data_IF_281736299586
#
_entry.id   IF_281736299586
#
_cell.length_a   1.000
_cell.length_b   1.000
_cell.length_c   1.000
_cell.angle_alpha   90.00
_cell.angle_beta   90.00
_cell.angle_gamma   90.00
#
_symmetry.space_group_name_H-M   'P 1'
#
loop_
_entity.id
_entity.type
_entity.pdbx_description
1 polymer ?
#
# COMPACT_ATOMS: atom_id res chain seq x y z
N UNK A 1 -3.16 -4.45 8.21
CA UNK A 1 -3.77 -5.71 7.47
C UNK A 1 -3.61 -6.78 8.65
N UNK A 2 -4.91 -7.01 9.53
CA UNK A 2 -4.66 -7.98 10.31
C UNK A 2 -4.61 -9.41 9.31
N UNK A 3 -3.25 -10.04 9.69
CA UNK A 3 -3.22 -11.05 9.15
C UNK A 3 -4.27 -12.62 9.24
N UNK A 4 -4.63 -12.47 10.51
CA UNK A 4 -6.19 -13.42 11.23
C UNK A 4 -7.53 -12.79 10.43
N UNK A 5 -7.87 -12.03 10.06
CA UNK A 5 -8.90 -11.23 9.80
C UNK A 5 -8.72 -12.14 8.29
N UNK A 6 -7.56 -11.76 7.54
CA UNK A 6 -7.86 -12.58 6.15
C UNK A 6 -7.68 -13.70 5.94
N UNK A 7 -6.97 -14.43 6.76
CA UNK A 7 -7.22 -15.60 6.98
C UNK A 7 -8.35 -16.55 7.57
N UNK A 8 -9.49 -15.52 8.55
CA UNK A 8 -10.68 -16.11 8.27
C UNK A 8 -11.51 -16.05 7.21
N UNK A 9 -11.58 -14.95 6.10
CA UNK A 9 -11.88 -14.69 4.95
C UNK A 9 -11.75 -15.82 4.20
N UNK A 10 -10.58 -16.02 4.02
CA UNK A 10 -10.00 -17.43 2.95
C UNK A 10 -10.86 -18.68 3.28
N UNK A 11 -11.33 -18.92 5.03
CA UNK A 11 -11.96 -20.31 4.94
C UNK A 11 -13.49 -19.93 5.06
N UNK A 12 -14.20 -18.41 4.65
CA UNK A 12 -15.17 -18.89 4.42
C UNK A 12 -15.54 -19.60 3.34
N UNK A 13 -16.49 -20.67 2.95
CA UNK A 13 -17.14 -21.48 1.23
C UNK A 13 -18.87 -20.68 1.55
N UNK A 14 -19.12 -21.15 0.06
CA UNK A 14 -20.17 -20.99 -0.39
C UNK A 14 -20.69 -19.38 -1.27
N UNK A 15 -19.70 -18.66 -1.18
CA UNK A 15 -19.94 -17.26 -1.44
C UNK A 15 -19.41 -16.96 -3.16
N UNK A 16 -19.83 -16.44 -3.45
CA UNK A 16 -19.28 -16.11 -4.76
C UNK A 16 -17.82 -15.18 -5.18
N UNK A 17 -17.50 -15.53 -6.33
CA UNK A 17 -15.99 -14.70 -6.55
C UNK A 17 -15.54 -13.66 -5.74
N UNK A 18 -16.76 -12.89 -6.55
CA UNK A 18 -16.87 -10.99 -6.36
C UNK A 18 -17.35 -11.09 -4.50
N UNK A 19 -17.90 -11.80 -3.96
CA UNK A 19 -18.44 -11.47 -2.73
C UNK A 19 -17.21 -11.85 -1.86
N UNK A 20 -16.49 -12.88 -2.20
CA UNK A 20 -15.13 -13.10 -1.51
C UNK A 20 -14.33 -12.12 -1.48
N UNK A 21 -14.49 -11.75 -3.00
CA UNK A 21 -13.28 -10.78 -2.88
C UNK A 21 -13.68 -9.16 -1.65
N UNK A 22 -14.92 -9.20 -1.84
CA UNK A 22 -15.59 -8.12 -1.03
C UNK A 22 -14.95 -8.19 0.56
N UNK A 23 -15.36 -9.33 1.12
CA UNK A 23 -15.21 -9.76 2.60
C UNK A 23 -13.61 -10.03 2.92
N UNK A 24 -12.53 -10.57 1.21
CA UNK A 24 -11.21 -10.19 1.90
C UNK A 24 -10.64 -8.70 1.91
N UNK A 25 -10.93 -7.85 1.08
CA UNK A 25 -10.65 -6.25 1.50
C UNK A 25 -11.58 -5.59 2.90
N UNK A 26 -12.62 -5.86 2.91
CA UNK A 26 -13.20 -5.72 4.82
C UNK A 26 -12.29 -6.08 5.23
N UNK A 27 -12.08 -7.86 5.38
CA UNK A 27 -11.20 -8.48 6.76
C UNK A 27 -9.41 -7.57 6.51
N UNK A 28 -8.94 -7.19 5.29
CA UNK A 28 -7.20 -6.75 5.12
C UNK A 28 -7.64 -5.45 6.05
N UNK A 29 -8.64 -4.57 5.78
CA UNK A 29 -8.76 -3.34 6.18
C UNK A 29 -9.51 -3.18 7.81
N UNK A 30 -9.61 -4.48 8.56
CA UNK A 30 -10.35 -4.66 9.57
C UNK A 30 -8.61 -4.16 10.91
N UNK A 31 -8.63 -3.29 11.85
CA UNK A 31 -8.04 -3.51 13.24
C UNK A 31 -8.71 -3.72 14.53
N UNK A 32 -7.83 -4.49 14.97
CA UNK A 32 -8.71 -5.29 16.29
C UNK A 32 -8.87 -3.77 16.93
N UNK A 33 -8.37 -2.61 17.30
CA UNK A 33 -8.58 -1.27 18.17
C UNK A 33 -9.82 -1.16 18.23
N UNK A 34 -9.70 -0.47 16.41
CA UNK A 34 -11.37 0.49 16.11
C UNK A 34 -11.89 -0.03 15.29
N UNK A 35 -11.70 -0.86 14.77
CA UNK A 35 -12.80 -1.77 14.16
C UNK A 35 -12.82 -1.67 12.41
N UNK A 36 -13.36 -1.83 11.54
CA UNK A 36 -13.59 -1.88 10.36
C UNK A 36 -14.24 -0.47 9.57
N UNK A 37 -13.99 0.41 8.81
CA UNK A 37 -14.61 1.92 8.76
C UNK A 37 -14.39 2.60 7.41
N UNK A 38 -13.64 1.53 6.15
CA UNK A 38 -13.40 2.08 4.77
C UNK A 38 -14.45 2.27 3.90
N UNK A 39 -14.60 3.99 3.13
CA UNK A 39 -15.70 4.62 2.62
C UNK A 39 -16.46 3.19 1.51
N UNK A 40 -17.06 3.10 1.16
CA UNK A 40 -17.96 2.90 0.06
C UNK A 40 -17.22 2.58 -1.14
N UNK A 41 -16.96 3.78 -1.45
CA UNK A 41 -16.12 4.62 -2.76
C UNK A 41 -14.99 3.99 -2.91
N UNK A 42 -13.97 3.31 -1.69
CA UNK A 42 -12.56 3.04 -1.59
C UNK A 42 -13.10 1.79 -1.78
N UNK A 43 -13.28 0.98 -0.87
CA UNK A 43 -14.10 -0.12 -0.89
C UNK A 43 -14.12 -0.66 -2.61
N UNK A 44 -15.08 -0.29 -3.41
CA UNK A 44 -15.93 -0.53 -4.35
C UNK A 44 -14.72 0.01 -5.48
N UNK A 45 -13.71 0.45 -5.35
CA UNK A 45 -12.19 0.74 -6.32
C UNK A 45 -11.43 -0.23 -5.75
N UNK A 46 -11.29 -0.94 -4.61
CA UNK A 46 -10.23 -1.89 -4.13
C UNK A 46 -10.78 -3.14 -4.78
N UNK A 47 -12.05 -3.37 -4.88
CA UNK A 47 -13.18 -4.15 -5.24
C UNK A 47 -13.00 -4.73 -6.55
N UNK A 48 -12.84 -3.51 -7.55
CA UNK A 48 -12.65 -3.81 -9.21
C UNK A 48 -14.04 -3.36 -9.54
N UNK A 49 -15.21 -2.84 -8.46
CA UNK A 49 -17.16 -2.95 -9.06
C UNK A 49 -17.79 -1.44 -8.43
N UNK A 50 -18.93 -1.51 -9.40
CA UNK A 50 -19.42 -0.29 -8.97
C UNK A 50 -19.98 -0.37 -7.73
N UNK A 51 -20.42 0.83 -7.04
CA UNK A 51 -21.21 0.87 -5.75
C UNK A 51 -22.43 0.18 -5.67
N UNK A 52 -23.14 0.00 -6.81
CA UNK A 52 -24.45 -0.57 -6.95
C UNK A 52 -24.22 -1.94 -6.50
N UNK A 53 -23.21 -2.77 -7.54
CA UNK A 53 -22.18 -3.84 -7.13
C UNK A 53 -21.74 -4.08 -6.13
N UNK A 54 -21.18 -3.51 -5.17
CA UNK A 54 -20.68 -3.38 -3.89
C UNK A 54 -22.08 -3.82 -2.92
N UNK A 55 -23.26 -2.77 -3.32
CA UNK A 55 -24.23 -2.94 -2.29
C UNK A 55 -24.74 -4.49 -2.26
N UNK A 56 -24.85 -5.08 -3.57
CA UNK A 56 -25.75 -5.97 -3.77
C UNK A 56 -24.75 -7.51 -2.74
N UNK A 57 -23.19 -7.03 -3.12
CA UNK A 57 -22.50 -8.02 -2.28
C UNK A 57 -22.52 -8.25 -0.65
N UNK A 58 -22.36 -6.63 -0.77
CA UNK A 58 -22.77 -6.20 1.11
C UNK A 58 -23.86 -6.89 1.40
N UNK A 59 -25.16 -6.97 0.98
CA UNK A 59 -26.12 -7.90 1.30
C UNK A 59 -26.07 -9.13 1.09
N UNK A 60 -25.65 -9.48 0.47
CA UNK A 60 -25.39 -10.81 0.58
C UNK A 60 -24.45 -11.60 1.50
N UNK A 61 -23.42 -10.69 2.14
CA UNK A 61 -22.78 -11.09 3.13
C UNK A 61 -23.19 -10.82 4.42
N UNK A 62 -24.38 -9.80 4.69
CA UNK A 62 -25.78 -9.80 5.91
C UNK A 62 -26.67 -10.57 5.54
N UNK A 63 -26.88 -11.74 4.74
CA UNK A 63 -27.65 -12.44 4.46
C UNK A 63 -27.12 -13.61 4.69
N UNK A 64 -25.58 -14.04 4.89
CA UNK A 64 -24.88 -15.36 5.54
C UNK A 64 -24.68 -15.40 6.51
N UNK A 65 -24.58 -13.81 6.88
CA UNK A 65 -24.56 -13.52 8.32
C UNK A 65 -23.22 -13.45 8.55
N UNK A 66 -22.32 -12.73 7.90
CA UNK A 66 -20.77 -12.60 7.88
C UNK A 66 -20.55 -11.47 8.01
N UNK A 67 -21.10 -10.30 7.81
CA UNK A 67 -21.04 -8.99 8.02
C UNK A 67 -22.58 -8.36 8.51
N UNK A 68 -21.92 -7.41 9.46
CA UNK A 68 -23.34 -6.70 9.75
C UNK A 68 -23.11 -4.76 9.49
N UNK A 69 -23.41 -4.24 8.83
CA UNK A 69 -23.55 -2.60 8.50
C UNK A 69 -24.20 -1.86 9.63
N UNK A 70 -23.36 -0.88 10.56
CA UNK A 70 -23.56 -0.01 11.34
C UNK A 70 -23.85 1.50 11.28
N UNK A 71 -24.69 2.03 10.51
CA UNK A 71 -24.43 3.72 9.81
C UNK A 71 -23.97 4.08 11.20
N UNK A 72 -23.23 4.78 11.01
CA UNK A 72 -22.97 5.96 12.46
C UNK A 72 -23.25 7.79 12.20
N UNK A 73 -23.75 8.23 13.01
CA UNK A 73 -23.98 9.78 13.16
C UNK A 73 -23.02 10.25 14.72
N UNK A 74 -22.09 11.58 14.25
CA UNK A 74 -21.65 12.46 14.91
C UNK A 74 -22.69 12.57 16.27
N UNK A 75 -22.60 12.60 17.08
CA UNK A 75 -23.64 12.81 18.19
C UNK A 75 -24.05 14.29 18.56
N UNK A 76 -23.05 15.10 17.89
CA UNK A 76 -22.91 16.61 18.56
C UNK A 76 -23.53 16.91 16.88
N UNK A 77 -22.31 16.83 16.03
CA UNK A 77 -22.58 17.57 14.91
C UNK A 77 -24.19 17.03 13.80
N UNK A 78 -24.42 15.80 14.47
CA UNK A 78 -25.27 15.20 13.34
C UNK A 78 -24.53 14.89 11.92
N UNK A 79 -23.56 14.81 11.93
CA UNK A 79 -23.00 14.53 10.32
C UNK A 79 -22.71 12.85 10.63
N UNK A 80 -22.92 12.39 8.95
CA UNK A 80 -23.19 11.47 8.95
C UNK A 80 -21.32 10.68 8.85
N UNK A 81 -21.24 9.65 9.71
CA UNK A 81 -19.88 9.14 9.87
C UNK A 81 -19.54 8.05 9.33
N UNK A 82 -18.59 7.56 8.57
CA UNK A 82 -17.75 6.33 8.29
C UNK A 82 -18.82 5.01 8.88
N UNK A 83 -19.56 4.15 7.50
CA UNK A 83 -20.12 2.94 8.41
C UNK A 83 -19.32 2.47 8.97
N UNK A 84 -19.53 1.55 10.43
CA UNK A 84 -19.05 0.35 10.99
C UNK A 84 -19.47 -0.73 10.16
N UNK A 85 -18.52 -1.38 9.45
CA UNK A 85 -18.63 -2.54 9.64
C UNK A 85 -17.85 -4.05 10.25
N UNK A 86 -19.51 -4.42 11.10
CA UNK A 86 -18.70 -6.01 12.18
C UNK A 86 -18.54 -7.10 11.61
N UNK A 87 -17.48 -7.60 11.39
CA UNK A 87 -17.10 -8.72 10.91
C UNK A 87 -17.97 -10.12 11.61
N UNK A 88 -18.32 -11.29 11.18
CA UNK A 88 -18.86 -12.07 12.05
C UNK A 88 -17.48 -12.84 12.82
N UNK A 89 -16.44 -12.71 12.54
CA UNK A 89 -15.53 -13.23 13.93
C UNK A 89 -15.34 -12.10 15.06
N UNK A 90 -15.59 -11.21 15.08
CA UNK A 90 -15.65 -9.73 16.12
C UNK A 90 -16.63 -10.29 16.96
N UNK A 91 -15.76 -10.32 18.61
CA UNK A 91 -16.30 -10.86 19.64
C UNK A 91 -17.73 -9.94 19.96
N UNK A 92 -19.08 -10.75 20.29
CA UNK A 92 -20.50 -9.54 20.38
C UNK A 92 -21.36 -9.48 19.24
N UNK A 93 -20.36 -10.19 18.14
CA UNK A 93 -21.34 -10.38 16.59
C UNK A 93 -22.42 -11.17 16.96
N UNK A 94 -23.76 -10.60 16.67
CA UNK A 94 -24.87 -10.82 16.64
C UNK A 94 -25.50 -10.48 15.20
N UNK A 95 -26.09 -11.68 14.46
CA UNK A 95 -26.54 -11.85 13.18
C UNK A 95 -27.90 -11.20 13.50
N UNK A 96 -28.36 -9.94 12.61
CA UNK A 96 -29.53 -9.56 12.61
C UNK A 96 -30.21 -9.93 11.54
N UNK A 97 -31.76 -10.53 11.83
CA UNK A 97 -32.46 -11.24 10.67
C UNK A 97 -32.95 -10.34 9.95
N UNK A 98 -32.54 -10.37 8.93
CA UNK A 98 -32.56 -9.56 7.89
C UNK A 98 -34.37 -8.77 7.33
N UNK A 99 -34.14 -7.19 8.07
CA UNK A 99 -34.81 -6.19 6.96
C UNK A 99 -34.06 -6.11 6.22
N UNK A 100 -34.53 -6.00 5.15
CA UNK A 100 -34.01 -5.53 3.68
C UNK A 100 -33.50 -3.84 3.89
N UNK A 101 -32.59 -3.51 3.96
CA UNK A 101 -32.33 -1.76 4.62
C UNK A 101 -32.96 -1.13 3.27
N UNK A 102 -33.76 -0.39 3.54
CA UNK A 102 -34.77 0.85 2.99
C UNK A 102 -33.60 1.48 1.58
N UNK A 103 -33.76 1.35 0.34
CA UNK A 103 -33.49 2.50 -0.56
C UNK A 103 -32.96 3.64 -0.43
N UNK A 104 -32.23 4.27 0.53
CA UNK A 104 -31.27 5.67 0.78
C UNK A 104 -31.24 6.22 -1.00
N UNK A 105 -32.11 6.63 -1.76
CA UNK A 105 -31.69 7.44 -2.71
C UNK A 105 -31.11 8.54 -2.16
N UNK A 106 -29.84 8.56 -2.69
CA UNK A 106 -29.86 10.46 -2.39
C UNK A 106 -30.70 11.12 -3.39
N UNK A 107 -31.46 11.98 -2.69
CA UNK A 107 -31.86 13.15 -3.14
C UNK A 107 -31.23 13.99 -3.78
N UNK A 108 -30.65 14.90 -4.91
CA UNK A 108 -30.51 16.18 -5.41
C UNK A 108 -31.18 17.34 -4.45
N UNK A 109 -30.04 17.57 -3.68
CA UNK A 109 -30.82 19.08 -3.02
C UNK A 109 -31.00 20.51 -4.28
N UNK A 110 -32.16 20.22 -4.42
CA UNK A 110 -31.96 21.47 -5.50
C UNK A 110 -33.66 21.87 -5.38
N UNK A 111 -33.29 22.96 -4.41
CA UNK A 111 -34.58 24.60 -4.79
C UNK A 111 -35.92 24.54 -3.73
N UNK A 112 -35.42 25.50 -2.82
CA UNK A 112 -36.65 25.37 -2.06
C UNK A 112 -37.86 26.49 -2.70
N UNK A 113 -39.09 25.83 -2.30
CA UNK A 113 -39.91 27.20 -1.37
C UNK A 113 -40.73 26.70 -0.85
N UNK A 114 -41.49 27.70 -0.23
CA UNK A 114 -42.44 27.90 1.08
C UNK A 114 -43.88 27.86 0.61
N UNK A 115 -44.20 27.19 1.33
CA UNK A 115 -46.02 27.80 2.02
C UNK A 115 -46.37 26.63 2.28
N UNK A 116 -47.20 27.17 3.67
CA UNK A 116 -48.48 27.45 4.48
C UNK A 116 -49.50 26.07 4.50
N UNK A 117 -49.91 25.80 5.48
CA UNK A 117 -51.49 25.54 6.50
C UNK A 117 -52.54 24.78 5.45
N UNK A 118 -53.07 24.44 6.76
CA UNK A 118 -54.48 23.98 7.02
C UNK A 118 -55.10 22.75 6.73
N UNK A 119 -55.25 22.23 7.94
CA UNK A 119 -56.61 21.80 8.65
C UNK A 119 -57.30 20.60 7.72
N UNK A 120 -57.79 19.52 8.59
CA UNK A 120 -58.67 18.58 8.26
C UNK A 120 -58.78 17.39 8.39
N UNK A 121 -59.00 16.68 9.52
CA UNK A 121 -59.74 15.30 9.50
C UNK A 121 -61.11 15.40 9.18
N UNK A 122 -62.29 14.07 8.97
CA UNK A 122 -61.59 12.75 9.32
C UNK A 122 -62.73 12.08 8.09
N UNK A 123 -62.50 10.30 8.46
CA UNK A 123 -64.20 9.79 7.88
C UNK A 123 -63.97 8.83 6.89
N UNK A 124 -64.41 7.86 7.28
CA UNK A 124 -65.33 6.66 6.39
C UNK A 124 -65.71 6.62 5.21
N UNK A 125 -65.79 5.40 4.61
CA UNK A 125 -66.98 4.44 3.92
C UNK A 125 -66.74 3.89 2.62
N UNK A 126 -66.97 2.96 2.48
CA UNK A 126 -68.24 2.37 1.66
C UNK A 126 -67.36 1.59 0.01
N UNK A 127 -67.56 0.66 -0.43
CA UNK A 127 -67.49 -0.17 -1.70
C UNK A 127 -68.91 0.28 -2.63
N UNK A 128 -68.02 0.40 -4.08
CA UNK A 128 -69.35 -0.48 -4.93
C UNK A 128 -69.14 -0.44 -6.18
N UNK A 129 -69.11 -2.20 -6.99
CA UNK A 129 -68.69 -2.39 -8.05
C UNK A 129 -69.05 -1.74 -9.59
N UNK A 130 -68.00 -1.57 -10.30
CA UNK A 130 -67.55 -1.96 -12.34
C UNK A 130 -68.84 -1.64 -12.72
N UNK A 131 -68.31 -1.17 -13.98
CA UNK A 131 -67.00 -1.88 -14.98
C UNK A 131 -66.71 -1.55 -15.73
N UNK A 132 -65.67 -2.47 -16.71
CA UNK A 132 -64.68 -2.26 -17.67
C UNK A 132 -65.70 -2.06 -19.24
N UNK A 133 -64.73 -1.22 -20.01
CA UNK A 133 -65.51 -1.50 -21.27
C UNK A 133 -64.04 -1.85 -21.94
N UNK A 134 -64.36 -2.78 -22.90
CA UNK A 134 -63.65 -4.19 -23.84
C UNK A 134 -63.65 -3.41 -25.34
N UNK A 135 -62.33 -3.46 -25.76
CA UNK A 135 -62.07 -2.93 -27.18
C UNK A 135 -61.14 -4.11 -27.71
N UNK A 136 -61.41 -5.07 -28.50
CA UNK A 136 -60.32 -5.80 -29.24
C UNK A 136 -59.29 -6.00 -29.92
N UNK A 137 -59.22 -6.94 -30.37
CA UNK A 137 -57.59 -6.95 -30.98
C UNK A 137 -57.20 -6.85 -32.35
N UNK A 138 -56.23 -6.71 -33.07
CA UNK A 138 -55.86 -6.02 -34.57
C UNK A 138 -54.62 -5.89 -34.60
N UNK A 139 -53.27 -7.20 -34.93
CA UNK A 139 -52.31 -7.11 -35.72
C UNK A 139 -50.42 -6.80 -34.70
N UNK A 140 -49.82 -8.18 -34.67
CA UNK A 140 -48.51 -8.20 -35.18
C UNK A 140 -47.71 -7.05 -34.99
N UNK A 141 -46.67 -7.08 -33.60
CA UNK A 141 -45.87 -6.92 -33.33
C UNK A 141 -45.09 -7.63 -31.85
N UNK A 142 -44.54 -8.75 -32.52
CA UNK A 142 -43.54 -8.91 -31.45
C UNK A 142 -42.59 -8.27 -30.88
N UNK A 143 -42.33 -8.33 -29.46
CA UNK A 143 -41.13 -7.70 -28.33
C UNK A 143 -39.97 -7.89 -29.43
N UNK A 144 -39.71 -6.48 -30.42
CA UNK A 144 -38.31 -7.12 -31.07
C UNK A 144 -37.18 -7.29 -29.66
N UNK A 145 -36.41 -8.05 -29.09
CA UNK A 145 -35.43 -8.22 -28.30
C UNK A 145 -34.19 -7.89 -29.70
N UNK A 146 -33.66 -7.10 -29.25
CA UNK A 146 -32.34 -6.70 -30.27
C UNK A 146 -30.98 -7.11 -29.68
N UNK A 147 -31.18 -8.02 -28.20
CA UNK A 147 -29.94 -9.11 -28.08
C UNK A 147 -29.43 -10.91 -28.96
N UNK A 148 -28.90 -10.78 -29.26
CA UNK A 148 -28.81 -12.06 -29.87
C UNK A 148 -28.84 -13.20 -29.17
N UNK A 149 -29.38 -14.21 -29.19
CA UNK A 149 -29.35 -15.63 -28.16
C UNK A 149 -28.04 -15.67 -28.23
N UNK A 150 -27.09 -15.72 -26.72
CA UNK A 150 -26.21 -16.14 -26.68
C UNK A 150 -26.15 -17.32 -27.51
N UNK A 151 -25.17 -18.15 -28.36
CA UNK A 151 -25.21 -19.28 -29.32
C UNK A 151 -24.85 -20.06 -27.26
N UNK A 152 -25.83 -21.08 -27.66
CA UNK A 152 -25.85 -22.47 -26.92
C UNK A 152 -24.79 -22.62 -27.51
N UNK A 153 -23.39 -23.18 -26.21
CA UNK A 153 -22.14 -23.79 -27.26
C UNK A 153 -22.51 -24.86 -27.46
N UNK A 154 -22.36 -25.01 -28.98
CA UNK A 154 -22.34 -26.58 -29.64
C UNK A 154 -20.75 -26.74 -29.29
N UNK A 155 -20.39 -27.94 -29.28
CA UNK A 155 -19.56 -28.93 -28.53
C UNK A 155 -18.85 -29.78 -30.14
N UNK A 156 -18.02 -28.69 -30.21
CA UNK A 156 -17.11 -29.86 -31.07
C UNK A 156 -15.75 -30.10 -30.49
N UNK A 157 -15.31 -31.47 -30.74
CA UNK A 157 -14.07 -32.12 -29.47
C UNK A 157 -13.49 -31.55 -29.01
N UNK A 158 -12.87 -31.47 -27.28
CA UNK A 158 -12.15 -31.66 -27.02
C UNK A 158 -12.35 -31.35 -25.51
N UNK A 159 -12.46 -32.73 -24.58
CA UNK A 159 -11.78 -33.12 -23.76
C UNK A 159 -12.27 -31.91 -22.46
N UNK A 160 -13.53 -32.91 -21.90
CA UNK A 160 -13.63 -32.73 -20.16
C UNK A 160 -14.88 -31.69 -19.53
N UNK A 161 -15.94 -31.55 -19.45
CA UNK A 161 -16.48 -31.05 -18.29
C UNK A 161 -16.08 -32.00 -16.79
N UNK A 162 -15.66 -31.47 -15.65
CA UNK A 162 -15.42 -32.52 -14.89
C UNK A 162 -16.49 -31.09 -13.58
N UNK A 163 -17.71 -32.08 -13.60
CA UNK A 163 -19.00 -31.54 -12.47
C UNK A 163 -18.43 -32.52 -11.47
N UNK A 164 -17.48 -32.48 -11.19
CA UNK A 164 -17.10 -33.48 -9.82
C UNK A 164 -17.60 -32.43 -8.73
N UNK A 165 -18.80 -32.38 -7.87
CA UNK A 165 -19.17 -32.69 -6.64
C UNK A 165 -17.38 -33.29 -5.46
N UNK A 166 -17.35 -32.01 -5.04
CA UNK A 166 -16.58 -32.09 -4.11
C UNK A 166 -15.92 -33.58 -3.32
N UNK A 167 -15.25 -34.26 -3.30
CA UNK A 167 -14.53 -35.36 -2.99
C UNK A 167 -13.48 -34.69 -1.69
N UNK A 168 -14.02 -35.47 -0.65
CA UNK A 168 -13.35 -34.85 0.61
C UNK A 168 -11.51 -35.12 0.20
N UNK A 169 -11.24 -33.74 0.35
CA UNK A 169 -9.74 -33.69 0.69
C UNK A 169 -9.43 -33.64 2.09
N UNK A 170 -8.54 -34.65 2.86
CA UNK A 170 -8.65 -34.75 3.99
C UNK A 170 -7.54 -33.57 4.17
N UNK A 171 -7.55 -32.92 5.33
CA UNK A 171 -6.42 -32.16 5.02
C UNK A 171 -5.11 -32.39 5.32
N UNK A 172 -4.28 -32.15 4.05
CA UNK A 172 -3.06 -32.68 3.56
C UNK A 172 -1.83 -31.66 4.96
N UNK A 173 -1.61 -32.73 5.78
CA UNK A 173 -0.41 -32.24 6.56
C UNK A 173 0.95 -32.59 6.24
N UNK A 174 0.98 -31.58 5.46
CA UNK A 174 2.31 -31.67 4.78
C UNK A 174 2.53 -29.69 3.94
N UNK A 175 3.97 -29.25 4.14
CA UNK A 175 3.91 -27.84 3.83
C UNK A 175 3.57 -28.10 2.08
N UNK A 176 2.29 -27.46 1.48
CA UNK A 176 2.32 -26.91 0.11
C UNK A 176 3.32 -26.78 -0.59
N UNK A 177 4.49 -27.20 -1.43
CA UNK A 177 5.42 -26.43 -2.37
C UNK A 177 4.83 -25.60 -3.34
N UNK A 178 5.11 -24.51 -3.06
CA UNK A 178 4.73 -23.15 -3.83
C UNK A 178 5.86 -23.29 -4.95
N UNK A 179 5.39 -24.06 -6.10
CA UNK A 179 6.02 -23.61 -7.29
C UNK A 179 5.31 -23.53 -8.63
N UNK A 180 4.97 -21.71 -8.38
CA UNK A 180 5.24 -21.54 -9.60
C UNK A 180 5.28 -19.65 -10.19
N UNK A 181 6.28 -19.32 -9.76
CA UNK A 181 6.77 -18.09 -9.95
C UNK A 181 7.91 -17.72 -9.78
N UNK A 182 8.62 -17.51 -10.29
CA UNK A 182 9.89 -16.87 -9.94
C UNK A 182 10.52 -17.41 -11.58
N UNK A 183 10.70 -16.05 -11.99
CA UNK A 183 11.25 -15.78 -13.88
C UNK A 183 12.90 -16.59 -13.27
N UNK A 184 13.53 -17.01 -14.31
CA UNK A 184 15.24 -17.58 -14.05
C UNK A 184 15.50 -16.70 -14.24
N UNK A 185 15.96 -16.78 -12.81
CA UNK A 185 17.51 -16.53 -11.79
C UNK A 185 18.14 -17.41 -11.28
N UNK A 186 18.90 -16.63 -11.31
CA UNK A 186 20.46 -18.41 -10.77
C UNK A 186 20.12 -18.71 -9.33
N UNK A 187 19.85 -19.92 -8.70
CA UNK A 187 19.57 -20.51 -7.43
C UNK A 187 21.34 -20.18 -6.75
N UNK A 188 21.13 -19.65 -5.67
CA UNK A 188 21.97 -19.64 -4.90
C UNK A 188 23.08 -21.06 -4.86
N UNK A 189 24.18 -21.08 -5.48
CA UNK A 189 24.97 -22.83 -5.40
C UNK A 189 25.11 -23.20 -3.95
N UNK A 190 25.48 -24.69 -3.67
CA UNK A 190 25.18 -25.34 -2.21
C UNK A 190 26.76 -24.59 -2.18
N UNK A 191 27.69 -24.46 -2.23
CA UNK A 191 29.04 -24.01 -2.24
C UNK A 191 28.57 -22.48 -1.44
N UNK A 192 27.94 -21.64 -1.84
CA UNK A 192 27.56 -20.50 -0.97
C UNK A 192 27.13 -20.43 -0.01
N UNK A 193 26.00 -21.47 0.36
CA UNK A 193 25.28 -21.85 1.19
C UNK A 193 25.89 -22.18 2.63
N UNK A 194 26.76 -23.51 1.84
CA UNK A 194 27.96 -24.28 2.44
C UNK A 194 28.83 -23.41 3.71
N UNK A 195 29.38 -22.11 2.73
CA UNK A 195 29.85 -21.16 3.05
C UNK A 195 29.30 -19.77 4.35
N UNK A 196 28.14 -19.86 4.33
CA UNK A 196 27.29 -19.03 5.02
C UNK A 196 26.84 -20.10 6.33
N UNK A 197 26.31 -21.23 6.06
CA UNK A 197 26.47 -22.36 7.37
C UNK A 197 27.87 -22.20 8.58
N UNK A 198 29.26 -22.13 7.54
CA UNK A 198 30.09 -22.41 8.11
C UNK A 198 30.24 -21.03 8.72
N UNK A 199 30.45 -19.62 7.98
CA UNK A 199 29.95 -18.28 8.82
C UNK A 199 29.36 -18.73 10.13
N UNK A 200 28.02 -18.91 10.00
CA UNK A 200 27.71 -19.39 11.05
C UNK A 200 27.84 -20.24 12.25
N UNK A 201 29.05 -21.13 11.84
CA UNK A 201 28.81 -22.12 12.82
C UNK A 201 27.72 -23.12 12.91
N UNK A 202 27.13 -23.53 11.82
CA UNK A 202 25.99 -24.06 11.38
C UNK A 202 26.27 -25.52 11.20
N UNK A 203 26.76 -26.87 11.84
CA UNK A 203 26.63 -27.76 11.64
C UNK A 203 26.19 -28.48 9.86
N UNK A 204 26.33 -28.50 8.95
CA UNK A 204 25.55 -29.03 8.08
C UNK A 204 25.13 -30.78 7.73
N UNK A 205 25.59 -31.40 8.60
CA UNK A 205 24.96 -32.53 9.43
C UNK A 205 23.73 -32.80 10.36
N UNK A 206 23.57 -31.43 11.20
CA UNK A 206 22.47 -31.24 12.41
C UNK A 206 22.10 -29.97 12.37
N UNK A 207 21.48 -29.54 10.87
CA UNK A 207 20.58 -28.39 10.65
C UNK A 207 19.39 -28.32 11.83
N UNK A 208 18.93 -27.19 12.03
CA UNK A 208 17.91 -26.59 12.57
C UNK A 208 16.64 -26.94 11.62
N UNK A 209 15.43 -27.15 11.50
CA UNK A 209 14.26 -27.27 10.77
C UNK A 209 14.56 -25.87 10.12
N UNK A 210 14.74 -24.67 10.22
CA UNK A 210 14.50 -23.42 9.68
C UNK A 210 15.56 -23.24 9.11
N UNK A 211 16.56 -24.63 8.53
CA UNK A 211 17.99 -24.33 7.99
C UNK A 211 17.61 -25.52 6.89
N UNK A 212 16.84 -26.25 7.08
CA UNK A 212 16.98 -27.12 6.23
C UNK A 212 15.84 -26.76 4.90
N UNK A 213 16.12 -27.56 3.42
CA UNK A 213 15.43 -27.71 2.49
C UNK A 213 15.55 -26.57 1.77
N UNK A 214 15.06 -26.10 1.07
CA UNK A 214 15.22 -25.20 -0.31
C UNK A 214 14.30 -23.59 0.33
N UNK A 215 13.55 -23.68 1.67
CA UNK A 215 13.10 -22.14 1.95
C UNK A 215 14.34 -21.29 2.29
N UNK A 216 15.26 -21.74 3.06
CA UNK A 216 16.34 -21.08 3.20
C UNK A 216 17.64 -20.15 2.60
N UNK A 217 17.73 -21.55 1.12
CA UNK A 217 18.13 -21.04 -0.14
C UNK A 217 17.79 -19.66 -0.53
N UNK A 218 16.30 -19.53 -0.78
CA UNK A 218 15.05 -18.63 -1.18
C UNK A 218 15.85 -17.45 -0.35
N UNK A 219 15.37 -17.95 1.15
CA UNK A 219 15.75 -16.23 1.57
C UNK A 219 17.01 -15.67 1.65
N UNK A 220 18.20 -16.23 1.39
CA UNK A 220 19.56 -15.42 0.81
C UNK A 220 19.40 -15.51 -0.81
N UNK A 221 18.53 -15.86 -1.39
CA UNK A 221 18.55 -15.38 -3.08
C UNK A 221 17.75 -14.24 -2.84
N UNK A 222 17.22 -13.87 -2.02
CA UNK A 222 16.40 -12.35 -1.48
C UNK A 222 17.01 -11.56 -1.21
N UNK A 223 18.27 -12.06 -0.23
CA UNK A 223 19.05 -10.94 -0.19
C UNK A 223 19.88 -10.32 -1.28
N UNK A 224 20.32 -10.95 -1.94
CA UNK A 224 20.54 -11.09 -3.04
C UNK A 224 20.34 -9.90 -4.10
N UNK A 225 19.38 -10.61 -4.58
CA UNK A 225 17.90 -9.91 -4.88
C UNK A 225 17.22 -8.68 -5.13
N UNK A 226 16.66 -8.46 -3.86
CA UNK A 226 16.24 -7.01 -3.03
C UNK A 226 17.33 -6.40 -2.46
N UNK A 227 18.49 -6.87 -1.77
CA UNK A 227 18.93 -6.16 -1.25
C UNK A 227 20.65 -5.85 -1.81
N UNK A 228 20.69 -6.25 -3.09
CA UNK A 228 21.54 -6.04 -4.05
C UNK A 228 23.39 -6.33 -3.68
N UNK A 229 23.04 -7.08 -2.34
CA UNK A 229 24.15 -7.85 -1.94
C UNK A 229 24.85 -8.93 -2.41
N UNK A 230 26.35 -8.77 -2.55
CA UNK A 230 26.99 -9.49 -2.83
C UNK A 230 27.16 -11.24 -2.12
N UNK A 231 27.47 -12.18 -2.96
CA UNK A 231 27.54 -13.59 -1.79
C UNK A 231 28.65 -13.28 -0.85
N UNK A 232 30.17 -12.84 -0.98
CA UNK A 232 30.81 -12.00 -0.28
C UNK A 232 30.05 -11.56 0.91
N UNK A 233 29.58 -10.55 0.77
CA UNK A 233 28.86 -9.37 1.49
C UNK A 233 27.82 -9.64 2.26
N UNK A 234 27.33 -10.92 1.94
CA UNK A 234 25.96 -11.55 2.63
C UNK A 234 26.54 -12.65 4.09
N UNK A 235 28.15 -13.33 3.57
CA UNK A 235 28.77 -14.22 4.34
C UNK A 235 29.60 -12.84 5.27
N UNK A 236 30.32 -12.44 4.97
CA UNK A 236 30.58 -10.78 5.87
C UNK A 236 29.89 -10.29 6.61
N UNK A 237 28.69 -10.16 6.55
CA UNK A 237 27.54 -9.55 7.62
C UNK A 237 26.81 -11.04 8.25
N UNK A 238 27.38 -12.17 8.08
CA UNK A 238 26.85 -13.07 8.92
C UNK A 238 27.65 -12.88 9.46
N UNK A 239 29.31 -13.12 9.26
CA UNK A 239 30.09 -13.39 10.24
C UNK A 239 30.01 -12.19 11.36
N UNK A 240 29.92 -10.98 10.63
CA UNK A 240 29.45 -9.85 11.46
C UNK A 240 28.64 -9.85 12.86
N UNK A 241 27.46 -10.73 12.23
CA UNK A 241 26.42 -10.85 13.02
C UNK A 241 26.44 -11.68 14.39
N UNK A 242 28.03 -13.05 13.97
CA UNK A 242 28.19 -14.01 15.15
C UNK A 242 29.32 -13.28 16.17
N UNK A 243 29.63 -12.34 15.29
CA UNK A 243 30.61 -11.20 16.61
C UNK A 243 29.88 -10.40 17.55
N UNK A 244 28.32 -10.19 17.28
CA UNK A 244 27.36 -9.42 17.73
C UNK A 244 26.58 -10.30 18.85
N UNK A 245 26.51 -11.62 18.30
CA UNK A 245 25.84 -12.67 18.82
C UNK A 245 26.23 -13.81 18.93
N UNK A 246 26.63 -14.55 19.95
CA UNK A 246 27.26 -15.89 19.91
C UNK A 246 26.52 -16.72 19.63
N UNK A 247 25.08 -16.60 19.77
CA UNK A 247 24.10 -17.96 19.46
C UNK A 247 23.34 -18.34 18.49
N UNK A 248 23.37 -19.24 17.77
CA UNK A 248 22.83 -19.61 16.26
C UNK A 248 21.98 -18.96 15.98
N UNK A 249 21.33 -18.32 14.52
CA UNK A 249 20.27 -17.64 14.08
C UNK A 249 19.29 -18.95 14.48
N UNK A 250 17.96 -18.75 14.66
CA UNK A 250 17.18 -19.42 14.57
C UNK A 250 16.63 -20.45 13.14
N UNK A 251 17.18 -18.88 11.94
CA UNK A 251 16.75 -19.41 10.89
C UNK A 251 17.36 -18.11 9.99
N UNK A 252 17.54 -18.61 8.53
CA UNK A 252 17.99 -17.26 8.04
C UNK A 252 17.32 -15.85 8.40
N UNK A 253 16.03 -15.35 8.72
CA UNK A 253 15.05 -14.53 8.86
C UNK A 253 15.90 -13.61 10.27
N UNK A 254 16.46 -14.08 11.07
CA UNK A 254 17.31 -13.88 11.83
C UNK A 254 18.06 -12.62 11.75
N UNK A 255 18.85 -13.05 10.40
CA UNK A 255 19.62 -11.83 9.61
C UNK A 255 19.25 -10.66 8.95
N UNK A 256 18.27 -11.01 8.75
CA UNK A 256 17.58 -9.94 7.48
C UNK A 256 18.13 -8.36 8.05
N UNK A 257 18.05 -8.29 9.51
CA UNK A 257 18.20 -6.88 9.96
C UNK A 257 19.84 -6.42 9.89
N UNK A 258 20.61 -7.42 10.17
CA UNK A 258 22.39 -7.18 9.72
C UNK A 258 22.08 -7.51 8.25
N UNK A 259 21.50 -8.02 7.32
CA UNK A 259 21.74 -7.70 5.83
C UNK A 259 21.32 -6.28 5.40
N UNK A 260 20.23 -5.87 6.03
CA UNK A 260 19.54 -4.60 5.16
C UNK A 260 20.65 -3.60 6.19
N UNK A 261 21.31 -3.87 7.02
CA UNK A 261 22.47 -2.65 7.45
C UNK A 261 23.59 -2.76 6.83
N UNK A 262 23.57 -3.92 6.67
CA UNK A 262 25.84 -4.16 5.85
C UNK A 262 25.01 -3.32 4.10
N UNK A 263 23.58 -3.55 3.75
CA UNK A 263 22.98 -2.73 2.42
C UNK A 263 23.39 -1.41 2.74
N UNK A 264 22.43 -0.90 3.49
CA UNK A 264 22.83 0.50 3.39
C UNK A 264 24.38 0.55 3.70
N UNK A 265 24.78 0.35 4.64
CA UNK A 265 26.43 1.03 4.59
C UNK A 265 27.34 0.56 3.56
N UNK A 266 26.85 -0.48 2.36
CA UNK A 266 27.34 -0.27 0.72
C UNK A 266 26.48 0.91 0.25
N UNK A 267 25.41 1.40 0.47
CA UNK A 267 25.30 2.79 -0.50
C UNK A 267 25.65 3.88 0.33
N UNK A 268 26.04 4.04 1.57
CA UNK A 268 26.92 5.20 1.98
C UNK A 268 28.24 5.37 1.54
N UNK A 269 29.14 3.85 1.74
CA UNK A 269 30.49 3.71 1.11
C UNK A 269 30.50 4.05 -0.40
N UNK A 270 29.66 3.37 -1.27
CA UNK A 270 29.29 4.04 -2.52
C UNK A 270 29.30 5.33 -2.70
N UNK A 271 28.62 5.99 -1.81
CA UNK A 271 28.27 7.19 -1.78
C UNK A 271 29.49 8.41 -1.20
N UNK A 272 29.69 7.80 -0.67
CA UNK A 272 31.54 8.40 0.21
C UNK A 272 32.80 7.99 -1.06
N UNK A 273 33.05 7.03 -1.49
CA UNK A 273 33.67 6.86 -2.97
C UNK A 273 33.65 7.64 -4.03
N UNK A 274 32.43 8.29 -4.00
CA UNK A 274 31.80 9.05 -5.16
C UNK A 274 32.10 10.14 -4.67
N UNK A 275 31.75 10.51 -3.62
CA UNK A 275 32.09 12.27 -2.87
C UNK A 275 33.69 12.37 -3.12
N UNK A 276 34.69 11.59 -2.73
CA UNK A 276 35.89 11.29 -2.61
C UNK A 276 37.24 11.35 -3.76
N UNK A 277 35.79 10.75 -5.12
CA UNK A 277 36.44 10.64 -6.89
C UNK A 277 36.17 11.95 -7.26
N UNK A 278 34.83 12.91 -7.12
CA UNK A 278 34.68 14.17 -7.41
C UNK A 278 35.37 14.98 -7.08
N UNK A 279 36.42 15.07 -5.36
CA UNK A 279 37.42 15.52 -5.05
C UNK A 279 38.84 15.71 -5.75
N UNK A 280 39.02 15.73 -6.95
CA UNK A 280 40.64 15.95 -7.32
C UNK A 280 40.62 16.09 -9.04
N UNK A 281 40.01 17.53 -8.43
CA UNK A 281 40.69 18.33 -9.96
C UNK A 281 42.63 18.16 -8.92
N UNK A 282 43.25 18.60 -9.89
CA UNK A 282 44.65 18.44 -9.99
C UNK A 282 45.04 19.53 -8.53
N UNK A 283 46.50 19.47 -7.86
CA UNK A 283 46.82 20.08 -7.04
C UNK A 283 46.69 21.55 -6.80
N UNK A 284 45.49 22.29 -6.81
CA UNK A 284 45.59 23.96 -6.55
C UNK A 284 46.68 24.41 -5.24
N UNK A 285 47.67 24.67 -4.98
CA UNK A 285 48.06 25.24 -4.23
C UNK A 285 47.37 25.97 -2.88
N UNK A 286 47.41 24.95 -1.69
CA UNK A 286 46.59 25.22 -0.98
C UNK A 286 46.23 27.05 -0.64
N UNK A 287 44.96 27.24 -0.51
CA UNK A 287 44.15 28.56 0.06
C UNK A 287 44.56 28.71 1.73
N UNK A 288 44.87 28.98 2.09
CA UNK A 288 45.17 29.31 3.30
C UNK A 288 44.19 29.36 3.87
N UNK A 289 43.84 29.08 5.20
CA UNK A 289 42.25 29.20 5.86
C UNK A 289 42.47 31.10 5.90
N UNK A 290 41.51 31.51 5.50
CA UNK A 290 40.64 32.83 5.37
C UNK A 290 40.89 33.61 7.09
N UNK A 291 42.22 34.20 7.42
CA UNK A 291 42.09 34.60 9.19
C UNK A 291 41.97 35.94 9.11
N UNK A 292 42.08 36.75 7.53
CA UNK A 292 41.24 38.12 7.72
C UNK A 292 40.66 38.39 6.70
N UNK A 293 39.52 38.30 7.08
CA UNK A 293 38.21 38.51 6.05
C UNK A 293 37.97 39.98 5.59
N UNK A 294 38.35 41.23 5.91
CA UNK A 294 38.77 42.11 5.31
C UNK A 294 39.85 42.42 4.31
N UNK A 295 40.92 41.38 4.57
CA UNK A 295 42.03 42.12 3.73
C UNK A 295 41.40 40.96 2.61
N UNK A 296 40.61 39.72 2.52
CA UNK A 296 40.15 39.11 1.11
C UNK A 296 39.04 39.95 0.44
N UNK A 297 38.54 40.66 1.30
CA UNK A 297 37.63 41.38 0.36
C UNK A 297 38.15 42.65 -0.23
N UNK A 298 38.60 43.03 0.41
CA UNK A 298 39.40 43.99 -0.11
C UNK A 298 40.88 43.79 -1.75
N UNK A 299 41.61 42.56 -1.64
CA UNK A 299 41.94 41.98 -2.75
C UNK A 299 40.92 41.84 -4.23
N UNK A 300 39.49 41.87 -3.29
CA UNK A 300 38.39 41.33 -4.43
C UNK A 300 38.18 42.45 -4.91
N UNK A 301 38.05 43.72 -3.97
CA UNK A 301 37.53 45.52 -4.23
C UNK A 301 38.83 45.98 -5.52
N UNK A 302 39.70 45.55 -5.25
CA UNK A 302 40.89 46.09 -5.82
C UNK A 302 41.63 45.43 -7.30
N UNK A 303 41.03 44.06 -7.24
CA UNK A 303 40.94 43.25 -8.62
C UNK A 303 39.57 43.60 -9.57
N UNK A 304 40.13 43.32 -10.88
CA UNK A 304 38.30 43.39 -11.52
C UNK A 304 37.67 41.98 -11.72
N UNK A 305 37.89 41.29 -10.77
CA UNK A 305 37.29 39.95 -10.42
C UNK A 305 35.69 40.16 -10.31
N UNK A 306 34.40 39.47 -10.69
CA UNK A 306 33.35 39.65 -10.52
C UNK A 306 32.86 39.74 -9.05
N UNK A 307 32.49 40.99 -8.55
CA UNK A 307 31.87 41.03 -6.99
C UNK A 307 30.59 41.65 -7.16
N UNK A 308 29.36 40.72 -5.95
CA UNK A 308 28.58 40.64 -6.00
C UNK A 308 27.95 41.94 -5.60
N UNK A 309 26.99 43.00 -5.54
CA UNK A 309 26.55 43.91 -5.40
C UNK A 309 26.07 43.95 -3.79
N UNK A 310 25.72 42.69 -3.10
CA UNK A 310 25.56 42.32 -1.71
C UNK A 310 26.40 41.90 -1.11
N UNK A 311 27.79 41.79 -1.44
CA UNK A 311 28.75 41.05 -1.43
C UNK A 311 29.62 41.68 -0.12
N UNK A 312 29.71 42.96 0.37
CA UNK A 312 30.33 43.73 1.48
C UNK A 312 29.55 44.54 2.08
N UNK A 313 29.38 43.94 3.27
CA UNK A 313 28.34 44.99 4.61
C UNK A 313 29.21 45.98 5.07
N UNK A 314 28.17 47.07 4.95
CA UNK A 314 29.11 48.58 5.81
C UNK A 314 29.62 48.21 7.09
N UNK A 315 29.87 47.82 7.61
CA UNK A 315 30.76 46.86 8.74
C UNK A 315 32.39 46.71 8.01
N UNK A 316 31.66 45.59 6.97
CA UNK A 316 33.26 45.23 6.36
C UNK A 316 34.02 46.77 5.32
N UNK A 317 33.29 46.80 4.79
CA UNK A 317 33.30 48.70 4.09
C UNK A 317 34.40 49.44 4.96
N UNK A 318 33.80 49.42 6.27
CA UNK A 318 34.40 50.46 6.88
C UNK A 318 35.38 49.99 7.64
N UNK A 319 35.65 48.80 7.99
CA UNK A 319 36.68 47.93 8.85
C UNK A 319 37.68 48.13 7.79
N UNK A 320 37.53 47.87 5.89
CA UNK A 320 38.68 48.06 5.15
C UNK A 320 39.00 49.36 4.83
N UNK A 321 37.96 50.49 5.29
CA UNK A 321 38.22 51.87 5.13
C UNK A 321 39.82 52.46 6.22
N UNK A 322 39.28 52.19 7.12
CA UNK A 322 39.99 52.36 8.13
C UNK A 322 41.05 51.66 8.95
N UNK A 323 41.35 50.51 7.84
CA UNK A 323 42.72 49.52 7.68
C UNK A 323 43.60 49.99 6.43
N UNK A 324 42.98 51.28 5.36
CA UNK A 324 43.15 51.44 4.26
C UNK A 324 43.95 50.79 3.47
N UNK A 325 43.07 49.57 3.53
CA UNK A 325 43.05 48.85 2.55
C UNK A 325 42.27 48.74 1.28
N UNK A 326 41.74 49.76 1.20
CA UNK A 326 40.52 49.82 0.11
C UNK A 326 40.51 51.54 0.15
N UNK A 327 40.16 52.32 -1.33
CA UNK A 327 39.88 53.71 -1.40
C UNK A 327 38.43 54.04 -1.59
N UNK A 328 37.65 54.97 -0.99
CA UNK A 328 36.30 55.15 -0.54
C UNK A 328 36.16 55.56 -2.64
N UNK A 329 36.98 55.66 -3.37
CA UNK A 329 36.87 55.88 -4.67
C UNK A 329 36.72 54.85 -5.73
N UNK A 330 37.65 53.57 -5.03
CA UNK A 330 37.60 52.30 -6.00
C UNK A 330 36.43 51.81 -5.02
N UNK A 331 36.07 51.35 -4.21
CA UNK A 331 34.55 51.27 -3.30
C UNK A 331 33.38 51.76 -4.71
N UNK A 332 33.16 52.79 -4.82
CA UNK A 332 32.03 53.83 -5.47
C UNK A 332 31.91 53.11 -6.97
N UNK A 333 33.44 53.30 -7.43
CA UNK A 333 33.40 52.31 -9.19
C UNK A 333 32.68 50.91 -9.14
N UNK A 334 32.89 50.02 -7.96
CA UNK A 334 32.98 48.90 -7.87
C UNK A 334 31.26 48.42 -7.13
N UNK A 335 30.32 50.14 -7.50
CA UNK A 335 29.10 49.76 -6.64
C UNK A 335 28.79 49.28 -5.67
N UNK A 336 29.89 49.47 -4.51
CA UNK A 336 29.34 49.44 -2.82
C UNK A 336 29.66 51.19 -2.31
N UNK A 337 28.39 51.20 -1.76
CA UNK A 337 27.74 52.76 -1.95
C UNK A 337 28.37 52.55 0.27
#
# INVERSE_FOLDING_TARGET
MSHEATNWAIKQRGLKPTTKIVLWHLCDRFNPDYGCFPSQDRLAHDCEISRSTLNDHLGQLEAVGLLRRVPRLDPVTKRQLPTRYILGFEPGFTPVAVVPCPEIGHGNDSGAEIADMAEGSPLDGAADALPCPDFGHGDSARPVSDFPAEPCPENPESRVRISDTNPVREPLREPVKEEEGAQAREAISDEVFGDLLAALGLDPAALPGWWQGWPPRLHVQRWRDELCLTEAEIIAAAEASRQEHPEPPDGPKALDRAMQRAAQRKVEDTGRKRRKAKEAPAPAPAAKPITDLPAFYADLVNSDRYLPVSAISNTMRDAMLARGLVTAERLRERGVR
#
